data_IF_319839603108
#
_entry.id   IF_319839603108
#
_cell.length_a   1.000
_cell.length_b   1.000
_cell.length_c   1.000
_cell.angle_alpha   90.00
_cell.angle_beta   90.00
_cell.angle_gamma   90.00
#
_symmetry.space_group_name_H-M   'P 1'
#
loop_
_entity.id
_entity.type
_entity.pdbx_description
1 polymer ?
#
# COMPACT_ATOMS: atom_id res chain seq x y z
N UNK A 1 12.19 -5.29 -10.36
CA UNK A 1 10.74 -4.71 -10.52
C UNK A 1 10.80 -3.66 -9.99
N UNK A 2 9.81 -2.65 -10.71
CA UNK A 2 9.47 -1.05 -10.22
C UNK A 2 8.37 -1.14 -9.98
N UNK A 3 7.45 -0.76 -8.70
CA UNK A 3 6.04 -0.74 -8.21
C UNK A 3 5.13 -0.30 -9.55
N UNK A 4 3.90 -0.62 -9.90
CA UNK A 4 3.02 0.19 -10.87
C UNK A 4 2.76 1.33 -10.23
N UNK A 5 2.83 2.40 -11.49
CA UNK A 5 2.20 3.72 -11.05
C UNK A 5 1.40 3.89 -10.62
N UNK A 6 0.57 4.52 -10.13
CA UNK A 6 -1.02 4.95 -9.93
C UNK A 6 -1.93 5.83 -10.60
N UNK A 7 -2.76 4.75 -10.62
CA UNK A 7 -3.02 5.82 -11.50
C UNK A 7 -5.20 5.76 -11.45
N UNK A 8 -5.58 6.43 -10.71
CA UNK A 8 -6.79 6.93 -10.16
C UNK A 8 -7.75 6.64 -11.45
N UNK A 9 -7.53 7.48 -13.28
CA UNK A 9 -8.23 6.57 -13.48
C UNK A 9 -9.13 4.99 -14.26
N UNK A 10 -7.67 4.50 -13.69
CA UNK A 10 -7.65 2.91 -14.33
C UNK A 10 -7.42 2.13 -12.55
N UNK A 11 -7.74 2.33 -11.04
CA UNK A 11 -7.79 1.86 -10.23
C UNK A 11 -7.81 0.72 -10.17
N UNK A 12 -8.64 -0.37 -10.91
CA UNK A 12 -8.58 -1.34 -11.07
C UNK A 12 -7.78 -2.14 -11.54
N UNK A 13 -7.15 -1.81 -12.75
CA UNK A 13 -5.86 -2.09 -13.24
C UNK A 13 -4.74 -2.00 -11.99
N UNK A 14 -4.78 -0.81 -11.71
CA UNK A 14 -3.54 -0.76 -10.58
C UNK A 14 -3.88 -1.80 -9.14
N UNK A 15 -5.12 -1.12 -8.95
CA UNK A 15 -4.62 -2.84 -7.55
C UNK A 15 -4.37 -3.96 -8.15
N UNK A 16 -4.77 -4.86 -9.46
CA UNK A 16 -4.68 -6.04 -9.39
C UNK A 16 -2.85 -6.07 -9.32
N UNK A 17 -2.02 -4.93 -10.60
CA UNK A 17 -0.83 -5.14 -10.76
C UNK A 17 -0.18 -4.80 -9.66
N UNK A 18 -0.42 -3.60 -8.08
CA UNK A 18 0.04 -3.08 -7.22
C UNK A 18 0.13 -4.57 -6.49
N UNK A 19 -1.13 -5.33 -6.33
CA UNK A 19 -1.07 -6.28 -5.19
C UNK A 19 -0.26 -7.77 -5.41
N UNK A 20 -0.14 -8.01 -6.44
CA UNK A 20 1.22 -8.82 -7.20
C UNK A 20 2.60 -8.48 -7.01
N UNK A 21 2.33 -7.46 -7.15
CA UNK A 21 3.30 -6.70 -6.60
C UNK A 21 3.98 -6.82 -5.35
N UNK A 22 2.94 -6.84 -4.80
CA UNK A 22 3.33 -7.04 -3.12
C UNK A 22 3.18 -8.38 -2.43
N UNK A 23 2.60 -8.80 -3.26
CA UNK A 23 2.78 -10.47 -2.91
C UNK A 23 4.11 -10.90 -3.16
N UNK A 24 4.77 -10.74 -4.28
CA UNK A 24 5.65 -10.96 -4.88
C UNK A 24 6.95 -11.23 -3.77
N UNK A 25 6.71 -9.49 -2.54
CA UNK A 25 7.98 -9.47 -1.77
C UNK A 25 7.64 -9.82 0.20
N UNK A 26 6.12 -10.87 -0.50
CA UNK A 26 5.65 -11.60 0.86
C UNK A 26 4.73 -10.90 1.79
N UNK A 27 3.86 -9.55 1.67
CA UNK A 27 3.96 -8.54 2.46
C UNK A 27 2.17 -8.15 1.96
N UNK A 28 2.01 -8.57 1.04
CA UNK A 28 0.40 -8.85 0.83
C UNK A 28 -0.70 -8.98 2.40
N UNK A 29 -0.03 -10.00 2.72
CA UNK A 29 -1.18 -10.93 4.12
C UNK A 29 -1.49 -9.66 4.58
N UNK A 30 -0.54 -8.73 4.80
CA UNK A 30 -0.30 -7.52 6.46
C UNK A 30 -1.56 -6.56 5.62
N UNK A 31 -2.04 -6.53 4.59
CA UNK A 31 -2.80 -5.39 3.77
C UNK A 31 -4.05 -6.00 4.18
N UNK A 32 -4.66 -7.36 4.28
CA UNK A 32 -5.87 -7.38 4.28
C UNK A 32 -6.19 -7.38 5.56
N UNK A 33 -5.73 -7.45 6.69
CA UNK A 33 -5.77 -6.76 8.21
C UNK A 33 -4.86 -6.47 8.59
N UNK A 34 -5.02 -5.97 10.33
CA UNK A 34 -4.32 -5.52 11.32
C UNK A 34 -4.69 -6.17 12.39
N UNK A 35 -3.46 -6.57 13.43
CA UNK A 35 -3.45 -7.33 14.30
C UNK A 35 -2.24 -6.78 15.40
N UNK A 36 -3.03 -6.39 16.69
CA UNK A 36 -2.32 -6.22 17.50
C UNK A 36 -0.88 -6.82 17.81
N UNK A 37 -0.45 -8.47 17.11
CA UNK A 37 0.31 -9.31 17.69
C UNK A 37 1.43 -8.78 16.30
N UNK A 38 0.91 -7.95 15.45
CA UNK A 38 2.01 -7.98 14.63
C UNK A 38 3.07 -6.73 14.78
N UNK A 39 2.61 -5.54 16.00
CA UNK A 39 3.57 -4.76 16.49
C UNK A 39 4.63 -4.89 17.17
N UNK A 40 4.79 -5.93 17.58
CA UNK A 40 5.50 -7.07 17.79
C UNK A 40 6.95 -7.81 17.43
N UNK A 41 6.23 -8.05 16.18
CA UNK A 41 6.77 -9.29 15.15
C UNK A 41 7.78 -8.51 13.67
N UNK A 42 8.62 -8.58 14.07
CA UNK A 42 9.70 -7.98 13.26
C UNK A 42 9.92 -7.88 11.73
N UNK A 43 9.07 -9.58 11.39
CA UNK A 43 9.08 -9.44 9.75
C UNK A 43 7.94 -8.48 9.47
N UNK A 44 6.49 -8.51 10.74
CA UNK A 44 5.76 -7.59 9.87
C UNK A 44 6.56 -6.03 9.91
N UNK A 45 7.17 -5.91 10.69
CA UNK A 45 7.49 -4.25 11.02
C UNK A 45 8.27 -4.50 9.54
N UNK A 46 8.84 -4.81 8.97
CA UNK A 46 10.42 -5.01 7.87
C UNK A 46 9.21 -4.95 6.58
N UNK A 47 8.27 -5.97 6.62
CA UNK A 47 7.04 -6.17 5.67
C UNK A 47 6.33 -4.64 5.64
N UNK A 48 5.76 -3.90 6.18
CA UNK A 48 5.24 -3.22 6.59
C UNK A 48 5.94 -1.87 6.32
N UNK A 49 7.30 -1.46 6.46
CA UNK A 49 8.03 -0.80 6.08
C UNK A 49 8.50 -0.74 4.54
N UNK A 50 8.61 -1.87 3.86
CA UNK A 50 8.81 -2.34 2.33
C UNK A 50 7.52 -1.93 1.69
N UNK A 51 6.45 -2.08 2.19
CA UNK A 51 4.98 -2.21 1.66
C UNK A 51 4.60 -0.64 0.97
N UNK A 52 4.76 0.24 2.82
CA UNK A 52 4.85 1.68 2.64
C UNK A 52 5.54 2.51 1.67
N UNK A 53 6.56 2.19 1.40
CA UNK A 53 7.94 2.52 0.95
C UNK A 53 7.08 2.09 -0.49
N UNK A 54 6.80 1.07 -0.65
CA UNK A 54 6.55 0.93 -2.46
C UNK A 54 4.94 1.62 -2.94
N UNK A 55 4.56 1.92 -1.81
CA UNK A 55 3.36 2.50 -2.40
C UNK A 55 3.26 3.96 -2.38
N UNK A 56 4.18 4.53 -1.21
CA UNK A 56 4.26 5.80 -1.39
C UNK A 56 4.85 6.27 -2.70
N UNK A 57 6.10 5.55 -3.19
CA UNK A 57 6.71 5.86 -4.31
C UNK A 57 5.96 5.49 -5.87
N UNK A 58 4.60 5.45 -5.78
CA UNK A 58 3.69 4.77 -7.03
C UNK A 58 2.97 6.66 -7.19
N UNK A 59 2.51 7.35 -6.26
CA UNK A 59 1.44 8.40 -5.55
C UNK A 59 2.43 9.65 -6.28
N UNK A 60 1.52 10.50 -7.01
CA UNK A 60 2.15 11.95 -7.05
C UNK A 60 2.22 12.88 -5.69
N UNK A 61 2.24 13.60 -5.81
CA UNK A 61 2.36 14.96 -4.47
C UNK A 61 1.32 15.18 -4.28
N UNK A 62 -0.07 15.10 -5.11
CA UNK A 62 -1.12 15.36 -4.53
C UNK A 62 -1.77 13.63 -3.53
N UNK A 63 -2.12 12.99 -4.21
CA UNK A 63 -2.11 11.85 -3.31
C UNK A 63 -1.06 11.22 -2.11
N UNK A 64 0.00 11.59 -2.23
CA UNK A 64 1.24 11.60 -1.80
C UNK A 64 0.77 12.06 0.25
N UNK A 65 0.81 13.16 -0.12
CA UNK A 65 0.07 14.45 0.84
C UNK A 65 -0.66 13.51 1.91
N UNK A 66 -1.88 13.04 1.23
CA UNK A 66 -2.75 11.98 1.87
C UNK A 66 -2.55 11.07 2.86
N UNK A 67 -1.39 10.56 2.37
CA UNK A 67 -1.23 9.39 2.81
C UNK A 67 0.45 9.89 3.83
N UNK A 68 0.97 10.73 3.64
CA UNK A 68 2.03 10.99 4.29
C UNK A 68 2.44 10.64 5.69
N UNK A 69 1.54 11.02 6.16
CA UNK A 69 1.51 10.63 8.16
C UNK A 69 1.45 9.19 8.50
N UNK A 70 0.67 8.64 7.66
CA UNK A 70 0.44 7.38 7.72
C UNK A 70 1.66 6.39 8.31
N UNK A 71 1.89 5.49 9.11
CA UNK A 71 2.62 4.41 9.25
C UNK A 71 2.46 3.25 8.82
N UNK A 72 1.24 3.07 8.58
CA UNK A 72 0.89 1.54 8.50
C UNK A 72 0.52 1.31 6.98
N UNK A 73 1.28 -0.24 6.11
CA UNK A 73 0.77 -0.10 4.67
C UNK A 73 -1.15 -0.85 4.87
N UNK A 74 -1.56 -1.20 5.71
CA UNK A 74 -3.00 -1.56 5.95
C UNK A 74 -3.41 0.37 5.51
N UNK A 75 -3.54 1.01 6.28
CA UNK A 75 -3.85 2.29 6.52
C UNK A 75 -3.96 3.15 5.08
N UNK A 76 -2.57 2.73 4.44
CA UNK A 76 -2.56 3.60 2.94
C UNK A 76 -3.22 2.98 1.88
N UNK A 77 -3.17 1.51 2.22
CA UNK A 77 -3.43 0.97 0.68
C UNK A 77 -4.98 1.11 1.07
N UNK A 78 -6.12 1.15 1.93
CA UNK A 78 -7.06 1.22 2.24
C UNK A 78 -7.61 2.83 1.46
N UNK A 79 -6.33 3.71 1.81
CA UNK A 79 -7.19 5.06 1.68
C UNK A 79 -6.76 5.22 0.30
N UNK A 80 -5.50 4.93 -0.53
CA UNK A 80 -5.15 4.72 -1.71
C UNK A 80 -6.66 4.35 -2.75
N UNK A 81 -6.84 3.06 -2.31
CA UNK A 81 -7.85 2.34 -2.87
C UNK A 81 -9.34 3.11 -2.71
N UNK A 82 -9.59 3.57 -2.03
CA UNK A 82 -10.80 4.58 -1.54
C UNK A 82 -11.17 5.96 -2.25
N UNK A 83 -9.94 6.25 -2.43
CA UNK A 83 -10.04 7.81 -3.58
C UNK A 83 -9.76 7.13 -3.98
N UNK A 84 -9.17 6.44 -5.00
CA UNK A 84 -9.70 5.67 -6.14
C UNK A 84 -10.90 4.93 -6.80
N UNK A 85 -11.70 4.40 -5.88
CA UNK A 85 -13.19 4.35 -6.35
C UNK A 85 -14.26 5.40 -5.39
N UNK A 86 -13.78 6.58 -5.06
CA UNK A 86 -14.49 7.61 -4.91
C UNK A 86 -14.51 8.28 -6.61
N UNK A 87 -15.96 8.35 -6.85
CA UNK A 87 -16.26 9.23 -8.19
C UNK A 87 -17.30 10.11 -7.94
#
# INVERSE_FOLDING_TARGET
MLPPIFDILNIQSWKVKMSLYLKGLGIHVYLSTIKDSYFSNSKYLEANSKAIHALKSTLNDEYLSRVAKFDSAFVVWNTIVSLGEQK
#
